data_IF_087902428774
#
_entry.id   IF_087902428774
#
_cell.length_a   1.000
_cell.length_b   1.000
_cell.length_c   1.000
_cell.angle_alpha   90.00
_cell.angle_beta   90.00
_cell.angle_gamma   90.00
#
_symmetry.space_group_name_H-M   'P 1'
#
loop_
_entity.id
_entity.type
_entity.pdbx_description
1 polymer ?
#
# COMPACT_ATOMS: atom_id res chain seq x y z
N UNK A 1 -5.06 7.22 -4.03
CA UNK A 1 -5.52 6.79 -5.29
C UNK A 1 -4.03 5.52 -5.56
N UNK A 2 -3.88 5.03 -4.96
CA UNK A 2 -2.72 3.43 -5.40
C UNK A 2 -2.99 3.02 -7.00
N UNK A 3 -4.55 2.75 -7.38
CA UNK A 3 -5.19 2.43 -8.10
C UNK A 3 -4.36 3.12 -9.77
N UNK A 4 -3.94 4.42 -9.38
CA UNK A 4 -3.95 4.91 -10.92
C UNK A 4 -2.73 5.36 -10.89
N UNK A 5 -1.60 4.97 -9.66
CA UNK A 5 0.06 4.51 -9.84
C UNK A 5 0.11 2.88 -10.81
N UNK A 6 -0.93 2.16 -10.50
CA UNK A 6 -0.53 0.98 -10.91
C UNK A 6 -1.20 1.05 -12.37
N UNK A 7 -1.70 1.84 -12.80
CA UNK A 7 -2.54 1.57 -13.52
C UNK A 7 -0.97 2.58 -15.02
N UNK A 8 -0.76 3.78 -13.97
CA UNK A 8 0.42 4.54 -14.70
C UNK A 8 1.56 3.06 -15.11
N UNK A 9 1.84 2.74 -14.08
CA UNK A 9 2.68 2.02 -14.52
C UNK A 9 3.15 0.97 -15.17
N UNK A 10 1.93 0.29 -15.25
CA UNK A 10 1.40 -0.52 -16.56
C UNK A 10 1.35 0.17 -18.02
N UNK A 11 0.68 1.27 -18.38
CA UNK A 11 0.70 2.06 -19.67
C UNK A 11 2.69 2.19 -19.88
N UNK A 12 3.35 2.70 -19.06
CA UNK A 12 4.42 3.42 -19.15
C UNK A 12 5.03 1.84 -19.32
N UNK A 13 5.01 1.02 -18.80
CA UNK A 13 5.74 -0.63 -19.46
C UNK A 13 5.46 -1.03 -20.82
N UNK A 14 3.65 -0.75 -20.88
CA UNK A 14 3.47 -0.99 -22.34
C UNK A 14 3.93 0.15 -23.43
N UNK A 15 4.30 1.45 -23.20
CA UNK A 15 4.57 2.14 -24.10
C UNK A 15 6.23 2.07 -24.39
N UNK A 16 6.98 1.46 -23.35
CA UNK A 16 8.55 1.52 -23.55
C UNK A 16 8.61 0.56 -24.34
N UNK A 17 8.14 -0.75 -23.99
CA UNK A 17 7.85 -2.04 -24.99
C UNK A 17 7.76 -1.86 -26.06
N UNK A 18 6.47 -1.07 -26.88
CA UNK A 18 6.36 -0.60 -27.85
C UNK A 18 7.89 -0.35 -28.83
N UNK A 19 7.99 0.87 -28.20
CA UNK A 19 8.84 1.77 -28.74
C UNK A 19 9.91 1.32 -28.71
N UNK A 20 10.57 0.53 -28.18
CA UNK A 20 12.23 -0.84 -27.88
C UNK A 20 11.79 -2.36 -29.21
N UNK A 21 10.22 -2.10 -29.48
CA UNK A 21 10.22 -2.88 -30.23
C UNK A 21 11.10 -3.77 -31.10
N UNK A 22 11.27 -2.61 -32.24
CA UNK A 22 12.27 -3.64 -33.05
C UNK A 22 13.80 -3.32 -32.41
N UNK A 23 14.40 -2.79 -31.59
CA UNK A 23 15.58 -3.08 -30.54
C UNK A 23 15.58 -4.57 -30.08
N UNK A 24 14.33 -4.85 -29.29
CA UNK A 24 14.15 -5.82 -28.42
C UNK A 24 14.72 -7.59 -29.67
N UNK A 25 13.17 -6.93 -30.45
CA UNK A 25 13.39 -8.11 -31.57
C UNK A 25 15.04 -8.35 -32.07
N UNK A 26 15.99 -7.21 -32.30
CA UNK A 26 16.99 -7.48 -33.19
C UNK A 26 18.02 -7.97 -32.29
N UNK A 27 17.93 -7.39 -30.59
CA UNK A 27 19.01 -8.16 -29.42
C UNK A 27 18.51 -8.38 -28.31
N UNK A 28 17.78 -8.99 -27.91
CA UNK A 28 17.05 -9.14 -26.02
C UNK A 28 17.86 -8.20 -25.36
N UNK A 29 19.15 -8.25 -25.17
CA UNK A 29 19.80 -7.12 -24.10
C UNK A 29 19.06 -6.03 -24.11
N UNK A 30 18.24 -5.68 -25.46
CA UNK A 30 18.08 -4.20 -25.04
C UNK A 30 16.75 -3.90 -24.02
N UNK A 31 15.72 -4.92 -23.64
CA UNK A 31 15.36 -5.42 -22.37
C UNK A 31 16.13 -4.61 -21.12
N UNK A 32 17.00 -4.45 -20.81
CA UNK A 32 18.00 -3.75 -19.73
C UNK A 32 17.93 -2.44 -20.25
N UNK A 33 17.20 -1.36 -21.40
CA UNK A 33 16.88 -0.32 -21.30
C UNK A 33 15.06 -0.01 -20.49
N UNK A 34 14.40 -1.12 -21.02
CA UNK A 34 13.27 -0.85 -20.48
C UNK A 34 12.90 -0.74 -19.25
N UNK A 35 13.42 -1.84 -18.33
CA UNK A 35 13.05 -1.65 -16.64
C UNK A 35 13.96 -0.44 -15.96
N UNK A 36 14.80 0.02 -16.74
CA UNK A 36 15.39 1.31 -16.43
C UNK A 36 14.44 2.41 -16.44
N UNK A 37 14.17 2.49 -17.94
CA UNK A 37 12.97 3.47 -17.93
C UNK A 37 11.88 3.46 -16.78
N UNK A 38 11.40 2.46 -17.39
CA UNK A 38 10.05 2.13 -16.64
C UNK A 38 10.31 2.70 -14.86
N UNK A 39 11.18 2.69 -14.08
CA UNK A 39 11.72 2.69 -13.01
C UNK A 39 12.30 4.42 -12.67
N UNK A 40 12.85 4.71 -14.05
CA UNK A 40 13.50 6.33 -13.73
C UNK A 40 12.40 7.10 -13.73
N UNK A 41 11.09 6.73 -15.04
CA UNK A 41 9.52 7.60 -14.67
C UNK A 41 9.29 7.67 -13.41
N UNK A 42 9.29 6.60 -12.97
CA UNK A 42 8.64 6.33 -11.10
C UNK A 42 9.72 7.70 -10.41
N UNK A 43 10.55 8.21 -10.53
CA UNK A 43 11.09 9.57 -9.86
C UNK A 43 10.52 10.72 -10.16
N UNK A 44 9.17 10.82 -11.14
CA UNK A 44 8.82 12.19 -11.42
C UNK A 44 7.81 12.55 -10.52
N UNK A 45 6.34 11.87 -10.62
CA UNK A 45 5.88 11.45 -9.40
C UNK A 45 6.37 11.54 -7.76
N UNK A 46 7.58 10.84 -7.42
CA UNK A 46 7.62 10.83 -5.93
C UNK A 46 8.86 12.43 -5.72
N UNK A 47 8.94 13.29 -6.74
CA UNK A 47 10.17 14.30 -6.59
C UNK A 47 8.65 15.43 -6.96
N UNK A 48 7.57 15.25 -7.53
CA UNK A 48 6.50 16.47 -7.24
C UNK A 48 6.27 16.14 -6.40
N UNK A 49 5.75 14.78 -5.42
CA UNK A 49 5.25 14.63 -3.89
C UNK A 49 6.45 15.66 -3.25
N UNK A 50 7.58 15.46 -3.67
CA UNK A 50 8.61 15.59 -2.35
C UNK A 50 8.32 17.52 -2.15
N UNK A 51 8.44 17.93 -3.73
CA UNK A 51 7.84 19.05 -3.99
C UNK A 51 6.45 19.92 -3.16
N UNK A 52 5.51 18.74 -2.74
CA UNK A 52 4.78 19.66 -2.04
C UNK A 52 4.34 18.98 -0.60
N UNK A 53 5.30 18.21 -0.29
CA UNK A 53 5.15 17.66 1.24
C UNK A 53 6.23 18.75 1.66
N UNK A 54 7.25 19.58 1.51
CA UNK A 54 8.23 20.30 1.51
C UNK A 54 7.50 21.98 1.64
N UNK A 55 6.62 22.10 0.55
CA UNK A 55 5.68 23.05 0.80
C UNK A 55 4.55 23.27 1.68
N UNK A 56 3.33 22.61 1.89
CA UNK A 56 2.67 22.25 2.99
C UNK A 56 2.64 22.39 4.00
N UNK A 57 1.91 23.73 4.99
CA UNK A 57 2.19 23.29 6.24
C UNK A 57 1.47 22.13 6.99
N UNK A 58 2.15 22.06 7.91
CA UNK A 58 2.18 20.95 9.42
C UNK A 58 0.55 21.30 9.75
N UNK A 59 -0.18 20.39 9.93
CA UNK A 59 -1.72 19.90 10.13
C UNK A 59 -1.39 21.01 11.48
N UNK A 60 -2.82 21.89 11.52
CA UNK A 60 -2.85 22.69 13.01
C UNK A 60 -3.01 21.79 14.24
N UNK A 61 -3.33 20.65 14.39
CA UNK A 61 -3.43 19.82 15.22
C UNK A 61 -2.80 19.30 15.60
N UNK A 62 -1.39 18.98 14.86
CA UNK A 62 0.34 18.53 15.12
C UNK A 62 0.80 20.09 15.90
N UNK A 63 0.71 20.88 15.31
CA UNK A 63 1.32 22.28 15.52
C UNK A 63 0.64 22.81 17.51
N UNK A 64 -0.19 22.03 17.74
CA UNK A 64 -1.14 22.75 19.00
C UNK A 64 -0.83 21.56 19.83
N UNK A 65 -0.79 19.89 19.20
CA UNK A 65 -0.87 19.20 20.33
C UNK A 65 0.47 18.13 20.72
N UNK A 66 1.50 18.99 19.79
CA UNK A 66 2.91 18.36 19.74
C UNK A 66 4.12 19.39 19.54
N UNK A 67 3.48 20.56 19.02
CA UNK A 67 4.45 21.79 19.20
C UNK A 67 4.25 22.54 20.33
N UNK A 68 2.93 22.25 20.72
CA UNK A 68 2.83 23.91 21.57
C UNK A 68 2.63 24.85 21.77
N UNK A 69 2.53 25.05 19.86
CA UNK A 69 2.54 26.69 19.53
C UNK A 69 0.98 27.23 18.79
N UNK A 70 0.42 27.85 19.59
CA UNK A 70 -0.85 28.01 19.51
C UNK A 70 -1.16 29.00 18.34
N UNK A 71 -0.02 30.06 17.99
CA UNK A 71 0.21 30.89 16.94
C UNK A 71 0.18 30.29 15.97
N UNK A 72 0.85 28.99 15.43
CA UNK A 72 1.35 28.92 14.45
C UNK A 72 0.31 28.11 14.07
N UNK A 73 -0.50 27.47 15.26
CA UNK A 73 -1.38 26.48 14.42
C UNK A 73 -3.20 27.51 14.16
N UNK A 74 -2.73 28.65 14.66
CA UNK A 74 -4.01 29.66 14.47
C UNK A 74 -3.46 29.66 13.05
N UNK A 75 -2.33 30.39 12.83
CA UNK A 75 -1.86 30.74 11.59
C UNK A 75 -2.29 29.54 9.91
N UNK A 76 -2.17 27.99 10.71
CA UNK A 76 -2.43 27.06 10.04
C UNK A 76 -3.68 26.88 9.67
N UNK A 77 -4.59 27.30 10.46
CA UNK A 77 -6.24 26.97 10.58
C UNK A 77 -6.74 28.28 9.46
N UNK A 78 -6.55 29.09 9.70
CA UNK A 78 -6.44 30.29 8.85
C UNK A 78 -6.33 30.30 6.98
N UNK A 79 -4.94 29.53 7.04
CA UNK A 79 -4.59 29.33 6.04
C UNK A 79 -5.17 28.25 4.90
N UNK A 80 -5.57 27.27 6.22
CA UNK A 80 -6.30 26.18 5.57
C UNK A 80 -7.60 26.35 4.92
N UNK A 81 -8.30 27.50 5.90
CA UNK A 81 -9.99 27.33 6.00
C UNK A 81 -9.67 29.00 4.45
N UNK A 82 -8.97 29.81 4.95
CA UNK A 82 -9.05 30.93 3.07
C UNK A 82 -8.48 30.71 2.05
N UNK A 83 -8.48 29.27 1.98
CA UNK A 83 -7.35 28.84 0.64
C UNK A 83 -6.46 29.44 0.14
N UNK A 84 -5.16 30.15 0.87
CA UNK A 84 -4.34 30.49 0.27
C UNK A 84 -4.25 32.01 0.23
N UNK A 85 -5.48 32.72 0.69
CA UNK A 85 -4.90 34.31 0.81
C UNK A 85 -4.23 34.85 2.14
N UNK A 86 -2.88 35.52 1.41
CA UNK A 86 -1.77 35.74 2.61
C UNK A 86 -2.80 36.85 3.66
N UNK A 87 -2.50 36.42 4.63
CA UNK A 87 -3.11 37.24 5.88
C UNK A 87 -2.11 38.06 6.37
N UNK A 88 -2.16 38.96 6.64
CA UNK A 88 -1.39 40.27 7.52
C UNK A 88 -0.73 39.21 9.07
N UNK A 89 0.59 39.56 8.80
CA UNK A 89 1.26 39.15 10.32
C UNK A 89 1.01 40.19 11.33
N UNK A 90 -0.03 39.44 12.37
CA UNK A 90 -1.11 40.40 13.25
C UNK A 90 0.11 39.15 14.27
N UNK A 91 0.51 40.32 15.14
CA UNK A 91 1.74 40.06 16.36
C UNK A 91 0.58 40.25 17.12
N UNK A 92 0.17 39.11 17.76
CA UNK A 92 -0.46 38.50 19.46
C UNK A 92 0.72 38.13 20.15
N UNK A 93 0.92 39.50 21.20
CA UNK A 93 1.76 39.53 21.95
C UNK A 93 1.11 38.84 22.98
N UNK A 94 1.37 37.13 23.24
CA UNK A 94 1.43 36.28 24.21
C UNK A 94 1.55 34.55 23.76
N UNK A 95 3.32 34.72 24.08
CA UNK A 95 3.43 33.40 23.92
C UNK A 95 3.11 32.04 24.97
N UNK A 96 1.75 31.61 24.32
CA UNK A 96 0.98 30.56 25.75
C UNK A 96 1.63 29.68 25.20
N UNK A 97 2.94 28.79 25.61
CA UNK A 97 3.40 27.73 25.35
C UNK A 97 2.40 26.23 26.34
N UNK A 98 1.42 25.78 26.23
CA UNK A 98 1.30 24.91 26.77
C UNK A 98 2.07 23.87 26.86
N UNK A 99 2.50 23.41 28.22
CA UNK A 99 3.59 22.00 28.31
C UNK A 99 2.45 21.05 28.24
N UNK A 100 2.66 20.41 27.21
CA UNK A 100 2.33 19.33 27.03
C UNK A 100 3.33 18.37 27.48
N UNK A 101 2.25 17.31 28.41
CA UNK A 101 2.99 15.99 28.92
C UNK A 101 3.67 14.90 27.50
N UNK A 102 4.67 15.04 27.45
CA UNK A 102 5.06 13.79 26.62
C UNK A 102 4.45 12.66 26.91
N UNK A 103 3.81 11.68 26.01
CA UNK A 103 3.65 10.67 26.42
C UNK A 103 4.23 9.26 26.45
N UNK A 104 4.36 8.72 27.77
CA UNK A 104 5.88 8.22 28.37
C UNK A 104 4.87 6.39 27.84
N UNK A 105 6.53 5.17 27.85
CA UNK A 105 5.96 4.25 27.50
C UNK A 105 5.25 3.43 28.85
N UNK A 106 4.97 4.07 29.47
CA UNK A 106 4.17 3.23 31.01
C UNK A 106 3.01 4.06 30.72
N UNK A 107 2.45 4.62 30.30
CA UNK A 107 0.85 5.70 29.99
C UNK A 107 0.63 4.41 28.71
N UNK A 108 1.53 4.17 27.37
CA UNK A 108 0.82 3.23 26.62
C UNK A 108 0.83 1.57 27.31
N UNK A 109 1.68 1.12 27.96
CA UNK A 109 1.88 0.14 28.67
C UNK A 109 0.12 0.24 29.45
N UNK A 110 -0.07 1.00 30.13
CA UNK A 110 -1.30 1.37 30.80
C UNK A 110 -2.29 1.04 29.99
N UNK A 111 -2.41 2.30 28.94
CA UNK A 111 -3.58 2.26 27.88
C UNK A 111 -3.75 1.26 27.20
N UNK A 112 -3.15 0.73 26.81
CA UNK A 112 -3.35 -0.81 26.13
C UNK A 112 -3.41 -1.71 26.66
N UNK A 113 -2.70 -2.13 28.06
CA UNK A 113 -2.81 -3.29 28.73
C UNK A 113 -4.59 -3.42 29.61
N UNK A 114 -5.54 -2.18 29.03
CA UNK A 114 -7.15 -1.98 29.24
C UNK A 114 -7.00 -3.02 28.19
N UNK A 115 -7.79 -4.32 28.14
CA UNK A 115 -8.53 -5.25 27.22
C UNK A 115 -9.48 -4.33 26.09
N UNK A 116 -9.98 -3.67 27.30
CA UNK A 116 -10.86 -2.61 25.83
C UNK A 116 -10.30 -1.94 25.05
N UNK A 117 -9.02 -1.27 24.92
CA UNK A 117 -8.07 -0.73 24.03
C UNK A 117 -7.12 -1.48 23.21
N UNK A 118 -6.86 -2.41 24.00
CA UNK A 118 -5.79 -4.09 23.74
C UNK A 118 -6.36 -4.75 22.34
N UNK A 119 -7.85 -4.90 22.58
CA UNK A 119 -8.71 -6.12 21.10
C UNK A 119 -8.96 -5.04 20.10
N UNK A 120 -8.34 -3.71 20.23
CA UNK A 120 -8.58 -2.75 18.91
C UNK A 120 -7.78 -2.79 18.35
N UNK A 121 -6.09 -2.62 18.96
CA UNK A 121 -5.09 -2.49 18.54
C UNK A 121 -4.99 -3.98 17.71
N UNK A 122 -4.95 -5.03 18.54
CA UNK A 122 -5.06 -6.06 17.84
C UNK A 122 -5.60 -6.47 16.89
N UNK A 123 -6.78 -6.48 16.64
CA UNK A 123 -7.93 -6.53 16.00
C UNK A 123 -7.22 -5.76 14.61
N UNK A 124 -6.91 -4.50 14.72
CA UNK A 124 -6.20 -3.88 13.19
C UNK A 124 -4.85 -4.11 12.85
N UNK A 125 -4.01 -4.91 14.05
CA UNK A 125 -2.84 -5.00 13.85
C UNK A 125 -2.96 -6.34 12.68
N UNK A 126 -4.10 -7.50 13.31
CA UNK A 126 -4.01 -9.01 12.56
C UNK A 126 -4.52 -8.42 11.34
N UNK A 127 -5.61 -7.18 11.16
CA UNK A 127 -5.94 -7.00 9.59
C UNK A 127 -5.20 -6.76 9.13
N UNK A 128 -3.88 -5.75 9.54
CA UNK A 128 -3.56 -4.86 8.17
C UNK A 128 -2.48 -6.47 7.94
N UNK A 129 -2.15 -7.06 8.91
CA UNK A 129 -0.79 -8.26 8.58
C UNK A 129 -1.98 -9.13 7.52
N UNK A 130 -2.75 -9.38 7.91
CA UNK A 130 -3.53 -10.06 6.69
C UNK A 130 -3.91 -9.76 5.43
N UNK A 131 -4.34 -8.57 5.06
CA UNK A 131 -4.27 -7.53 4.40
C UNK A 131 -2.81 -7.55 3.35
N UNK A 132 -1.86 -7.40 4.25
CA UNK A 132 -0.75 -7.16 3.59
C UNK A 132 -0.06 -8.59 2.47
N UNK A 133 -0.43 -9.51 3.39
CA UNK A 133 0.38 -10.78 2.97
C UNK A 133 -0.73 -11.25 1.51
N UNK A 134 -1.79 -11.23 1.82
CA UNK A 134 -2.80 -10.82 0.63
C UNK A 134 -2.37 -10.64 -0.50
N UNK A 135 -2.31 -9.07 -0.72
CA UNK A 135 -2.43 -8.42 -1.24
C UNK A 135 -0.69 -8.35 -2.04
N UNK A 136 0.33 -7.99 -1.30
CA UNK A 136 1.89 -8.31 -1.71
C UNK A 136 1.94 -9.69 -2.64
N UNK A 137 1.47 -10.74 -1.67
CA UNK A 137 1.24 -12.01 -2.00
C UNK A 137 0.93 -12.64 -3.31
N UNK A 138 -0.35 -11.78 -3.86
CA UNK A 138 -0.74 -11.98 -5.18
C UNK A 138 -0.26 -10.92 -6.18
N UNK A 139 0.29 -9.82 -5.47
CA UNK A 139 0.61 -8.57 -6.50
C UNK A 139 1.93 -8.79 -6.98
N UNK A 140 2.47 -9.37 -6.09
CA UNK A 140 4.18 -9.92 -6.41
C UNK A 140 4.30 -10.94 -7.51
N UNK A 141 3.79 -12.29 -7.33
CA UNK A 141 3.20 -13.16 -8.42
C UNK A 141 2.18 -13.23 -9.10
N UNK A 142 1.55 -11.74 -9.44
CA UNK A 142 0.74 -11.78 -10.69
C UNK A 142 0.92 -12.12 -12.11
N UNK A 143 2.72 -12.01 -12.74
CA UNK A 143 2.87 -12.74 -13.50
C UNK A 143 2.96 -14.30 -14.12
N UNK A 144 3.64 -14.76 -11.96
CA UNK A 144 3.23 -16.10 -12.55
C UNK A 144 2.03 -16.62 -12.59
N UNK A 145 1.05 -15.88 -11.82
CA UNK A 145 -0.81 -16.36 -11.89
C UNK A 145 -1.13 -16.27 -13.39
N UNK A 146 -0.81 -15.35 -14.43
CA UNK A 146 -1.27 -15.21 -15.53
C UNK A 146 -0.39 -16.20 -16.40
N UNK A 147 0.92 -16.55 -16.48
CA UNK A 147 1.60 -17.76 -16.71
C UNK A 147 0.72 -18.84 -16.70
N UNK A 148 0.38 -19.02 -14.92
CA UNK A 148 -0.31 -20.27 -15.11
C UNK A 148 -2.31 -20.48 -15.56
N UNK A 149 -2.61 -19.44 -15.82
CA UNK A 149 -3.61 -19.41 -16.75
C UNK A 149 -3.61 -19.46 -17.94
N UNK A 150 -2.64 -19.41 -18.57
CA UNK A 150 -2.11 -20.41 -20.01
C UNK A 150 -2.06 -18.61 -20.90
N UNK A 151 -2.65 -17.61 -20.32
CA UNK A 151 -2.52 -16.01 -20.63
C UNK A 151 -0.84 -15.33 -21.19
N UNK A 152 0.30 -15.90 -20.69
CA UNK A 152 1.40 -15.94 -20.48
C UNK A 152 1.97 -17.47 -21.41
N UNK A 153 1.71 -17.53 -22.64
CA UNK A 153 2.28 -18.75 -23.29
C UNK A 153 3.08 -18.41 -24.38
N UNK A 154 4.21 -17.86 -24.16
CA UNK A 154 5.23 -17.37 -25.72
C UNK A 154 6.35 -18.09 -25.29
N UNK A 155 7.37 -18.34 -25.90
CA UNK A 155 8.72 -18.74 -26.31
C UNK A 155 9.77 -17.12 -26.32
N UNK A 156 8.81 -16.06 -27.17
CA UNK A 156 9.64 -14.96 -27.12
C UNK A 156 9.32 -14.31 -25.61
N UNK A 157 10.29 -13.44 -25.08
CA UNK A 157 10.40 -12.60 -24.12
C UNK A 157 9.99 -11.49 -24.26
N UNK A 158 9.80 -10.64 -25.50
CA UNK A 158 9.22 -9.46 -25.91
C UNK A 158 7.68 -9.96 -25.68
N UNK A 159 7.12 -10.84 -26.09
CA UNK A 159 5.66 -11.35 -26.03
C UNK A 159 4.83 -11.26 -24.66
N UNK A 160 5.29 -11.98 -24.13
CA UNK A 160 5.24 -12.57 -22.60
C UNK A 160 5.27 -11.14 -22.06
N UNK A 161 6.63 -10.19 -22.05
CA UNK A 161 6.39 -8.89 -21.25
C UNK A 161 5.24 -7.89 -21.92
N UNK A 162 4.85 -8.00 -22.72
CA UNK A 162 3.86 -7.56 -23.34
C UNK A 162 2.57 -8.04 -22.92
N UNK A 163 2.44 -9.50 -22.84
CA UNK A 163 1.59 -9.58 -22.44
C UNK A 163 1.11 -9.83 -20.79
N UNK A 164 2.10 -9.85 -19.79
CA UNK A 164 1.86 -9.64 -18.52
C UNK A 164 1.73 -8.01 -18.52
N UNK A 165 1.81 -6.91 -19.21
CA UNK A 165 1.47 -5.43 -18.51
C UNK A 165 0.32 -5.45 -19.73
N UNK A 166 -0.74 -5.64 -20.69
CA UNK A 166 -1.77 -5.77 -21.03
C UNK A 166 -2.48 -6.28 -19.95
N UNK A 167 -2.09 -7.77 -19.64
CA UNK A 167 -2.87 -8.26 -18.04
C UNK A 167 -3.33 -7.61 -17.04
N UNK A 168 -2.06 -6.67 -16.45
CA UNK A 168 -2.11 -5.72 -15.49
C UNK A 168 -2.52 -4.73 -15.27
N UNK A 169 -2.93 -3.98 -16.61
CA UNK A 169 -3.89 -3.14 -17.22
C UNK A 169 -5.28 -3.47 -17.05
N UNK A 170 -4.84 -4.55 -18.12
CA UNK A 170 -6.94 -5.10 -17.27
C UNK A 170 -7.38 -5.43 -16.41
N UNK A 171 -6.33 -5.60 -15.43
CA UNK A 171 -6.80 -6.58 -14.36
C UNK A 171 -7.15 -5.42 -13.30
N UNK A 172 -5.97 -3.84 -13.55
CA UNK A 172 -6.16 -2.54 -12.58
C UNK A 172 -7.37 -2.29 -13.10
N UNK A 173 -7.75 -2.00 -14.33
CA UNK A 173 -8.96 -1.07 -14.86
C UNK A 173 -10.23 -2.22 -14.53
N UNK A 174 -10.25 -3.08 -14.23
CA UNK A 174 -11.49 -4.33 -13.92
C UNK A 174 -11.60 -4.33 -12.67
N UNK A 175 -10.85 -4.69 -11.80
CA UNK A 175 -10.95 -4.95 -10.48
C UNK A 175 -10.18 -3.63 -9.22
N UNK A 176 -8.92 -3.15 -9.78
CA UNK A 176 -8.62 -2.21 -8.32
C UNK A 176 -9.48 -0.79 -8.82
N UNK A 177 -9.23 -0.10 -9.87
CA UNK A 177 -10.22 1.09 -9.93
C UNK A 177 -11.30 1.27 -9.61
N UNK A 178 -12.23 0.11 -10.35
CA UNK A 178 -14.13 0.44 -9.63
C UNK A 178 -13.69 -0.30 -8.39
N UNK A 179 -13.03 -1.05 -7.55
CA UNK A 179 -12.84 -1.31 -6.19
C UNK A 179 -13.04 -0.06 -5.77
N UNK A 180 -11.91 1.02 -5.79
CA UNK A 180 -11.77 1.93 -4.51
C UNK A 180 -12.60 3.08 -5.17
N UNK A 181 -12.86 3.16 -6.47
CA UNK A 181 -14.97 3.90 -6.71
C UNK A 181 -16.17 3.10 -5.49
N UNK A 182 -15.63 2.04 -5.80
CA UNK A 182 -17.21 0.82 -5.14
C UNK A 182 -16.76 1.50 -3.77
N UNK A 183 -15.81 1.27 -2.88
CA UNK A 183 -15.35 1.71 -1.91
C UNK A 183 -15.90 3.78 -1.49
N UNK A 184 -14.96 3.80 -1.81
CA UNK A 184 -15.24 5.83 -1.73
C UNK A 184 -17.17 6.11 -2.01
N UNK A 185 -17.90 5.50 -2.71
CA UNK A 185 -19.21 5.40 -2.96
C UNK A 185 -19.86 4.93 -1.64
N UNK A 186 -19.52 4.02 -1.35
CA UNK A 186 -20.18 2.90 -0.20
C UNK A 186 -19.79 3.17 1.47
N UNK A 187 -18.20 4.02 1.23
CA UNK A 187 -17.90 3.87 2.73
C UNK A 187 -18.30 4.92 4.01
N UNK A 188 -19.10 5.62 3.12
CA UNK A 188 -20.04 6.70 3.96
C UNK A 188 -21.53 6.36 4.77
N UNK A 189 -21.80 5.39 3.27
CA UNK A 189 -23.39 4.44 3.38
C UNK A 189 -23.37 3.28 4.57
N UNK A 190 -22.44 2.27 3.86
CA UNK A 190 -22.05 1.13 4.88
C UNK A 190 -21.54 1.08 6.10
N UNK A 191 -20.35 1.94 6.36
CA UNK A 191 -19.36 2.42 7.29
C UNK A 191 -18.25 1.18 7.04
N UNK A 192 -16.77 1.54 7.53
CA UNK A 192 -15.62 1.13 6.97
C UNK A 192 -15.70 -0.22 7.92
N UNK A 193 -16.11 -1.05 8.86
CA UNK A 193 -16.09 -1.78 9.15
C UNK A 193 -16.56 -3.44 8.36
N UNK A 194 -17.86 -2.58 7.71
CA UNK A 194 -18.46 -3.79 7.10
C UNK A 194 -18.02 -4.21 5.67
N UNK A 195 -17.25 -3.01 5.08
CA UNK A 195 -16.60 -2.73 3.87
C UNK A 195 -15.20 -4.03 4.28
N UNK A 196 -14.63 -3.68 5.18
CA UNK A 196 -13.78 -4.49 5.51
C UNK A 196 -13.70 -6.15 5.67
N UNK A 197 -15.13 -6.27 6.40
CA UNK A 197 -15.50 -7.33 6.64
C UNK A 197 -16.01 -8.30 5.32
N UNK A 198 -17.34 -7.69 4.24
CA UNK A 198 -17.24 -8.05 3.23
C UNK A 198 -16.11 -8.54 2.47
N UNK A 199 -15.13 -7.27 2.04
CA UNK A 199 -13.88 -7.36 1.47
C UNK A 199 -12.90 -9.15 1.63
N UNK A 200 -12.51 -9.12 3.20
CA UNK A 200 -11.85 -10.37 3.86
C UNK A 200 -12.49 -11.73 3.09
N UNK A 201 -13.86 -11.39 3.35
CA UNK A 201 -15.23 -12.47 3.15
C UNK A 201 -14.92 -13.16 1.53
N UNK A 202 -14.89 -12.04 0.87
CA UNK A 202 -14.59 -12.24 -0.41
C UNK A 202 -13.45 -12.56 -1.02
N UNK A 203 -12.30 -12.11 -0.72
CA UNK A 203 -11.05 -12.94 -0.67
C UNK A 203 -10.61 -14.33 -0.20
N UNK A 204 -11.14 -14.11 1.01
CA UNK A 204 -11.41 -16.00 1.59
C UNK A 204 -11.87 -16.39 0.36
N UNK A 205 -13.57 -16.08 0.11
CA UNK A 205 -13.56 -17.21 -1.04
C UNK A 205 -12.90 -17.16 -2.32
N UNK A 206 -12.51 -16.27 -2.78
CA UNK A 206 -11.56 -15.80 -4.28
C UNK A 206 -10.56 -16.71 -4.14
N UNK A 207 -9.66 -16.56 -2.74
CA UNK A 207 -8.64 -17.63 -2.42
C UNK A 207 -8.93 -19.32 -2.40
N UNK A 208 -10.16 -19.61 -1.61
CA UNK A 208 -10.46 -21.29 -1.65
C UNK A 208 -10.77 -21.48 -3.02
N UNK A 209 -11.38 -20.76 -3.47
CA UNK A 209 -11.22 -21.42 -5.58
C UNK A 209 -10.51 -21.48 -5.82
N UNK A 210 -9.55 -19.88 -5.85
CA UNK A 210 -7.92 -20.26 -6.74
C UNK A 210 -6.92 -21.89 -6.18
N UNK A 211 -7.15 -21.97 -4.92
CA UNK A 211 -6.73 -23.19 -4.30
C UNK A 211 -7.36 -24.94 -4.46
N UNK A 212 -8.57 -24.70 -5.32
CA UNK A 212 -9.36 -25.54 -5.74
C UNK A 212 -9.27 -25.86 -7.48
N UNK A 213 -8.61 -24.84 -7.50
CA UNK A 213 -8.65 -24.62 -9.12
C UNK A 213 -7.37 -24.94 -9.81
N UNK A 214 -6.25 -24.57 -8.77
CA UNK A 214 -5.00 -24.71 -9.34
C UNK A 214 -4.78 -25.96 -8.96
N UNK A 215 -5.02 -26.78 -7.82
CA UNK A 215 -5.13 -28.15 -7.61
C UNK A 215 -5.53 -29.23 -8.86
N UNK A 216 -6.68 -28.68 -9.43
CA UNK A 216 -7.06 -29.16 -11.05
C UNK A 216 -6.41 -29.26 -12.05
N UNK A 217 -5.53 -27.50 -12.13
CA UNK A 217 -4.36 -27.35 -13.35
C UNK A 217 -3.14 -28.31 -12.92
N UNK A 218 -2.59 -28.51 -11.75
CA UNK A 218 -1.45 -29.21 -11.67
C UNK A 218 -2.03 -30.38 -10.99
N UNK A 219 -2.62 -31.31 -11.81
CA UNK A 219 -2.41 -32.45 -11.81
C UNK A 219 -1.10 -33.04 -12.71
N UNK A 220 -0.71 -32.45 -13.11
CA UNK A 220 1.02 -32.94 -13.83
C UNK A 220 1.86 -31.77 -12.86
N UNK A 221 2.83 -32.60 -11.79
CA UNK A 221 3.39 -32.12 -11.18
C UNK A 221 3.46 -30.79 -10.09
N UNK A 222 3.31 -31.62 -8.76
CA UNK A 222 3.67 -31.44 -7.58
C UNK A 222 3.23 -30.13 -6.55
N UNK A 223 2.64 -30.86 -5.58
CA UNK A 223 2.57 -30.44 -3.83
C UNK A 223 1.76 -28.93 -3.22
N UNK A 224 0.92 -29.48 -2.54
CA UNK A 224 -0.04 -28.72 -1.84
C UNK A 224 0.16 -29.12 -0.21
N UNK A 225 0.24 -28.48 0.78
CA UNK A 225 0.53 -28.17 2.02
C UNK A 225 0.30 -26.91 2.86
N UNK A 226 -0.90 -26.13 3.04
CA UNK A 226 -1.05 -25.43 3.81
C UNK A 226 -0.90 -25.53 5.44
N UNK A 227 -0.28 -25.17 6.29
CA UNK A 227 -0.79 -24.82 7.42
C UNK A 227 -0.34 -23.47 8.77
N UNK A 228 -0.82 -22.99 9.57
CA UNK A 228 -0.15 -21.81 10.38
C UNK A 228 0.13 -22.13 11.69
N UNK A 229 1.03 -21.45 12.35
CA UNK A 229 1.04 -21.00 13.57
C UNK A 229 1.24 -21.86 14.61
N UNK A 230 2.45 -21.61 15.92
CA UNK A 230 2.37 -21.79 17.34
C UNK A 230 3.35 -21.70 18.28
N UNK A 231 3.43 -21.41 19.43
CA UNK A 231 4.47 -21.41 20.22
C UNK A 231 5.84 -20.67 20.31
N UNK A 232 6.35 -19.95 20.99
CA UNK A 232 7.31 -19.41 21.19
C UNK A 232 7.47 -19.35 23.25
N UNK A 233 8.66 -19.97 23.75
CA UNK A 233 9.19 -19.33 25.12
C UNK A 233 9.89 -18.08 25.46
N UNK A 234 9.87 -18.04 26.89
CA UNK A 234 9.69 -16.74 27.41
C UNK A 234 10.85 -15.76 27.45
N UNK A 235 12.13 -15.85 26.86
CA UNK A 235 13.20 -15.47 26.93
C UNK A 235 14.01 -14.20 26.02
N UNK A 236 13.17 -13.97 24.78
CA UNK A 236 13.92 -13.79 23.69
C UNK A 236 12.67 -12.74 23.32
N UNK A 237 11.95 -12.36 23.80
CA UNK A 237 11.05 -11.53 23.15
C UNK A 237 10.93 -10.36 22.97
N UNK A 238 12.06 -9.39 23.36
CA UNK A 238 13.01 -8.22 22.31
C UNK A 238 13.09 -8.23 20.73
N UNK A 239 13.84 -9.68 20.76
CA UNK A 239 14.07 -10.15 19.32
C UNK A 239 13.05 -10.27 18.39
N UNK A 240 11.87 -10.97 19.36
CA UNK A 240 10.62 -11.47 18.80
C UNK A 240 9.54 -10.23 17.66
N UNK A 241 9.68 -8.71 18.61
CA UNK A 241 9.39 -7.72 17.88
C UNK A 241 9.96 -6.83 16.65
N UNK A 242 11.24 -7.13 17.05
CA UNK A 242 11.76 -6.64 15.77
C UNK A 242 11.91 -7.55 15.06
N UNK A 243 11.94 -8.80 14.87
CA UNK A 243 11.52 -9.68 13.90
C UNK A 243 10.03 -9.43 13.11
N UNK A 244 9.09 -9.30 14.10
CA UNK A 244 7.53 -8.82 13.55
C UNK A 244 7.58 -7.85 12.19
N UNK A 245 8.47 -6.20 13.30
CA UNK A 245 8.36 -5.28 12.52
C UNK A 245 9.42 -5.29 10.92
N UNK A 246 10.44 -5.94 11.35
CA UNK A 246 11.05 -6.90 9.87
C UNK A 246 10.10 -7.72 8.67
N UNK A 247 9.15 -8.91 9.52
CA UNK A 247 8.31 -9.43 8.75
C UNK A 247 7.20 -9.04 8.04
N UNK A 248 6.62 -7.63 8.33
CA UNK A 248 5.89 -6.36 7.38
C UNK A 248 6.79 -6.38 6.39
N UNK A 249 7.48 -6.25 6.04
CA UNK A 249 8.89 -5.62 5.13
C UNK A 249 9.18 -7.26 4.75
N UNK A 250 9.20 -8.21 5.14
CA UNK A 250 9.27 -9.76 4.37
C UNK A 250 7.91 -10.00 3.83
N UNK A 251 7.05 -9.51 3.50
CA UNK A 251 5.81 -9.56 3.03
C UNK A 251 5.88 -9.19 1.76
N UNK A 252 6.66 -8.18 1.65
CA UNK A 252 7.10 -8.13 0.10
C UNK A 252 8.09 -9.46 -0.51
#
# INVERSE_FOLDING_TARGET
MQGFGILFAGVVSLVTLLAFRPLILSNSQNLDYVWRIIIGVGIIPATIALYFRLTIPETPRFTIDVQGNVDKAAHNIKFALEQGKYIEKYEIESEYRIVIQKATWKDFIHHFGQWENGKVLLGTSVTWFTHDVAYYGIGINNAIILEAIGYVKTEDAYQSLFNISVGNIVITLMGTIPGYWFTVFLVDSLGRKYIQLQGFALLTIIFIIMGLVIKKLLQNQFQFFQNFGEVFPTRYRSTCHGISAASGKLGL
#
